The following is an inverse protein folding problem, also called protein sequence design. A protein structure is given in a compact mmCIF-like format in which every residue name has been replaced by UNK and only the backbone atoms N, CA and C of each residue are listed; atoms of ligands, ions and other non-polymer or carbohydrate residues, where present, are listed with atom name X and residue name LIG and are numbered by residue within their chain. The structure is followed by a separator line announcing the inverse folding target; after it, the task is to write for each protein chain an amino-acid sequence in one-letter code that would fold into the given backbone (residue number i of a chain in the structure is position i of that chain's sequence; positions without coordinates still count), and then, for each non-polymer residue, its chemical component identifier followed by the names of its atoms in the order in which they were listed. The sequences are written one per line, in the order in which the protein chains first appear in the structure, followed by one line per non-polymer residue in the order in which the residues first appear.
data_IF_419130303654
#
_entry.id   IF_419130303654
#
_cell.length_a   1.000
_cell.length_b   1.000
_cell.length_c   1.000
_cell.angle_alpha   90.00
_cell.angle_beta   90.00
_cell.angle_gamma   90.00
#
_symmetry.space_group_name_H-M   'P 1'
#
loop_
_entity.id
_entity.type
_entity.pdbx_description
1 polymer ?
#
# COMPACT_ATOMS: atom_id res chain seq x y z
N UNK A 1 27.26 1.91 12.03
CA UNK A 1 26.42 1.37 10.90
C UNK A 1 26.89 0.50 9.52
N UNK A 2 26.77 -0.26 9.08
CA UNK A 2 27.15 -1.19 8.03
C UNK A 2 26.58 0.23 6.66
N UNK A 3 27.22 0.03 5.49
CA UNK A 3 26.74 0.64 4.37
C UNK A 3 25.38 0.10 4.07
N UNK A 4 24.79 -1.03 4.40
CA UNK A 4 23.94 -1.68 4.46
C UNK A 4 22.53 -1.10 5.08
N UNK A 5 23.10 -0.47 6.22
CA UNK A 5 22.25 -0.17 7.11
C UNK A 5 22.00 1.65 6.58
N UNK A 6 23.03 2.09 5.93
CA UNK A 6 22.88 3.52 5.32
C UNK A 6 22.27 3.25 4.45
N UNK A 7 22.50 2.64 3.42
CA UNK A 7 21.04 2.63 2.24
C UNK A 7 19.50 2.40 2.75
N UNK A 8 19.64 1.23 3.65
CA UNK A 8 18.40 1.24 4.02
C UNK A 8 17.67 2.46 4.61
N UNK A 9 18.39 3.04 5.48
CA UNK A 9 17.70 4.39 6.13
C UNK A 9 17.72 5.38 5.23
N UNK A 10 18.55 5.90 4.25
CA UNK A 10 18.11 6.61 3.29
C UNK A 10 16.72 6.27 2.51
N UNK A 11 16.67 4.96 2.07
CA UNK A 11 15.69 4.71 1.39
C UNK A 11 14.26 4.92 2.42
N UNK A 12 14.27 4.64 3.51
CA UNK A 12 13.09 4.28 4.83
C UNK A 12 13.09 5.72 5.08
N UNK A 13 14.25 6.87 4.66
CA UNK A 13 13.87 8.52 5.19
C UNK A 13 13.08 8.56 3.75
N UNK A 14 13.66 8.28 2.62
CA UNK A 14 13.20 9.01 1.21
C UNK A 14 11.90 8.79 1.14
N UNK A 15 11.43 7.48 1.21
CA UNK A 15 10.12 6.93 0.97
C UNK A 15 9.03 7.46 2.07
N UNK A 16 9.70 7.57 2.98
CA UNK A 16 8.85 8.17 4.60
C UNK A 16 8.10 9.68 3.71
N UNK A 17 9.12 10.33 3.37
CA UNK A 17 9.60 11.50 2.65
C UNK A 17 8.46 11.94 1.38
N UNK A 18 8.48 10.94 0.78
CA UNK A 18 7.73 10.93 -0.71
C UNK A 18 6.16 10.63 0.19
N UNK A 19 5.65 9.50 1.09
CA UNK A 19 4.50 9.20 1.08
C UNK A 19 4.16 10.38 2.33
N UNK A 20 4.49 11.45 2.81
CA UNK A 20 4.65 12.18 3.98
C UNK A 20 4.34 13.70 2.85
N UNK A 21 5.02 13.65 1.79
CA UNK A 21 4.47 14.67 1.04
C UNK A 21 2.92 14.92 0.14
N UNK A 22 3.07 13.11 -0.22
CA UNK A 22 1.36 13.23 -0.38
C UNK A 22 0.65 13.54 -0.04
N UNK A 23 0.30 13.14 1.54
CA UNK A 23 -0.11 13.56 2.46
C UNK A 23 -0.74 14.86 3.08
N UNK A 24 0.35 15.57 2.86
CA UNK A 24 0.24 17.34 3.35
C UNK A 24 -0.18 17.50 1.98
N UNK A 25 0.10 17.35 0.77
CA UNK A 25 -0.80 17.89 -0.76
C UNK A 25 -2.27 17.45 -0.34
N UNK A 26 -2.14 15.97 -0.12
CA UNK A 26 -3.91 16.02 -0.25
C UNK A 26 -5.00 16.59 0.90
N UNK A 27 -3.78 16.72 2.27
CA UNK A 27 -4.64 17.09 2.96
C UNK A 27 -4.84 18.50 3.21
N UNK A 28 -3.81 19.05 2.27
CA UNK A 28 -3.98 20.95 2.06
C UNK A 28 -4.61 21.38 1.06
N UNK A 29 -5.21 20.73 -0.04
CA UNK A 29 -6.30 20.48 -1.02
C UNK A 29 -7.62 20.39 -0.38
N UNK A 30 -7.58 19.18 0.34
CA UNK A 30 -8.98 18.70 0.93
C UNK A 30 -9.61 20.41 2.06
N UNK A 31 -8.76 20.85 3.16
CA UNK A 31 -8.67 21.82 3.89
C UNK A 31 -8.78 23.16 3.48
N UNK A 32 -8.43 23.45 2.33
CA UNK A 32 -8.83 24.59 0.70
C UNK A 32 -9.96 24.35 0.32
N UNK A 33 -10.86 23.19 0.87
CA UNK A 33 -12.18 23.11 0.06
C UNK A 33 -12.25 22.61 -1.34
N UNK A 34 -11.06 22.36 -2.31
CA UNK A 34 -11.05 21.92 -3.25
C UNK A 34 -11.86 21.02 -3.83
N UNK A 35 -11.91 20.79 -5.27
CA UNK A 35 -12.93 19.54 -5.28
C UNK A 35 -11.90 18.02 -5.43
N UNK A 36 -12.03 17.05 -4.16
CA UNK A 36 -11.36 15.77 -4.39
C UNK A 36 -10.91 15.15 -6.22
N UNK A 37 -11.69 15.74 -7.15
CA UNK A 37 -11.41 15.33 -8.13
C UNK A 37 -10.42 15.72 -8.37
N UNK A 38 -9.53 17.00 -7.98
CA UNK A 38 -8.40 17.76 -8.18
C UNK A 38 -7.27 17.02 -7.86
N UNK A 39 -7.35 16.15 -7.00
CA UNK A 39 -5.96 16.06 -6.21
C UNK A 39 -5.28 15.03 -7.00
N UNK A 40 -5.84 13.97 -7.69
CA UNK A 40 -5.19 13.25 -8.48
C UNK A 40 -3.96 13.54 -9.60
N UNK A 41 -4.19 14.57 -10.46
CA UNK A 41 -3.54 15.40 -11.17
C UNK A 41 -2.09 15.89 -10.51
N UNK A 42 -2.23 16.25 -8.88
CA UNK A 42 -0.96 17.38 -8.35
C UNK A 42 -0.07 16.29 -7.69
N UNK A 43 -0.88 14.77 -7.75
CA UNK A 43 0.29 14.03 -6.76
C UNK A 43 0.84 12.93 -7.39
N UNK A 44 0.36 12.35 -9.03
CA UNK A 44 0.18 11.56 -9.62
C UNK A 44 1.97 10.66 -10.25
N UNK A 45 2.55 11.93 -9.94
CA UNK A 45 3.94 11.60 -10.79
C UNK A 45 4.32 10.94 -9.21
N UNK A 46 4.26 11.51 -8.04
CA UNK A 46 5.15 11.55 -6.95
C UNK A 46 4.59 10.00 -6.61
N UNK A 47 2.51 9.68 -6.52
CA UNK A 47 2.14 8.66 -6.15
C UNK A 47 3.09 7.50 -7.13
N UNK A 48 3.44 7.77 -8.04
CA UNK A 48 4.49 6.69 -9.47
C UNK A 48 5.63 6.33 -8.73
N UNK A 49 6.23 7.07 -8.34
CA UNK A 49 7.34 7.25 -8.14
C UNK A 49 7.55 6.55 -6.57
N UNK A 50 6.94 6.88 -5.36
CA UNK A 50 6.06 5.70 -4.24
C UNK A 50 6.44 4.41 -4.74
N UNK A 51 5.04 4.59 -5.36
CA UNK A 51 4.54 2.76 -5.12
C UNK A 51 5.56 2.02 -6.09
N UNK A 52 6.36 2.74 -7.60
CA UNK A 52 7.45 1.67 -7.96
C UNK A 52 8.40 1.16 -7.04
N UNK A 53 8.91 2.82 -6.04
CA UNK A 53 9.98 2.27 -5.03
C UNK A 53 9.40 1.40 -3.85
N UNK A 54 7.96 0.88 -3.62
CA UNK A 54 8.10 -0.42 -2.79
C UNK A 54 8.61 -1.57 -3.76
N UNK A 55 8.30 -1.56 -4.80
CA UNK A 55 9.32 -2.74 -5.65
C UNK A 55 10.11 -3.58 -5.17
N UNK A 56 10.99 -2.12 -4.58
CA UNK A 56 12.88 -2.17 -3.59
C UNK A 56 12.76 -3.29 -2.77
N UNK A 57 11.23 -3.42 -2.10
CA UNK A 57 11.46 -3.62 -0.77
C UNK A 57 10.76 -5.40 -1.46
N UNK A 58 10.37 -5.56 -2.25
CA UNK A 58 10.32 -7.43 -2.21
C UNK A 58 12.10 -7.88 -2.98
N UNK A 59 12.36 -7.32 -3.88
CA UNK A 59 14.09 -7.17 -4.21
C UNK A 59 15.02 -7.41 -2.52
N UNK A 60 14.84 -6.13 -1.58
CA UNK A 60 15.41 -6.03 -0.41
C UNK A 60 15.07 -7.12 0.36
N UNK A 61 13.66 -7.98 0.29
CA UNK A 61 13.39 -9.40 0.90
C UNK A 61 14.31 -10.54 0.89
N UNK A 62 13.47 -10.38 -1.48
CA UNK A 62 14.29 -11.76 -1.80
C UNK A 62 15.89 -12.19 -1.35
N UNK A 63 16.55 -10.73 -1.69
CA UNK A 63 18.14 -10.74 -1.37
C UNK A 63 18.43 -11.00 -0.44
N UNK A 64 17.58 -10.71 0.97
CA UNK A 64 18.18 -11.14 2.31
C UNK A 64 18.56 -9.69 2.93
N UNK A 65 18.31 -8.42 2.22
CA UNK A 65 18.50 -7.56 2.53
C UNK A 65 17.96 -6.89 3.92
N UNK A 66 16.92 -7.64 4.04
CA UNK A 66 15.47 -7.31 5.38
C UNK A 66 15.04 -8.87 5.80
N UNK A 67 14.83 -9.03 7.08
CA UNK A 67 14.18 -10.09 7.24
C UNK A 67 12.84 -9.91 7.27
N UNK A 68 12.20 -9.93 6.00
CA UNK A 68 10.73 -9.59 5.80
C UNK A 68 10.57 -11.43 4.65
N UNK A 69 9.01 -11.45 5.22
CA UNK A 69 8.63 -12.81 4.24
C UNK A 69 8.33 -12.31 2.91
N UNK A 70 9.21 -12.48 1.71
CA UNK A 70 8.76 -12.28 0.11
C UNK A 70 8.15 -12.36 -0.27
N UNK A 71 6.53 -13.40 0.16
CA UNK A 71 5.39 -13.80 -0.38
C UNK A 71 4.52 -12.64 0.01
N UNK A 72 4.41 -12.22 1.56
CA UNK A 72 3.43 -11.08 1.87
C UNK A 72 4.55 -9.46 1.84
N UNK A 73 5.56 -9.42 1.60
CA UNK A 73 5.82 -8.11 0.76
C UNK A 73 5.39 -7.74 -0.52
N UNK A 74 5.29 -9.04 -1.25
CA UNK A 74 4.87 -9.23 -2.40
C UNK A 74 3.63 -8.84 -2.76
N UNK A 75 2.56 -9.22 -1.68
CA UNK A 75 0.88 -9.19 -2.07
C UNK A 75 0.46 -7.77 -2.13
N UNK A 76 1.45 -7.20 -0.64
CA UNK A 76 0.91 -6.30 -0.40
C UNK A 76 0.83 -4.78 -1.48
N UNK A 77 2.53 -5.19 -2.02
CA UNK A 77 2.74 -4.15 -3.03
C UNK A 77 2.42 -4.66 -4.06
N UNK A 78 2.00 -5.87 -4.78
CA UNK A 78 1.00 -6.48 -6.26
C UNK A 78 -0.17 -5.48 -5.81
N UNK A 79 -0.65 -6.00 -4.81
CA UNK A 79 -2.25 -5.38 -4.96
C UNK A 79 -2.33 -3.98 -5.13
N UNK A 80 -1.41 -3.09 -4.71
CA UNK A 80 -1.49 -1.89 -4.51
C UNK A 80 -1.08 -1.16 -6.59
N UNK A 81 0.29 -1.44 -6.89
CA UNK A 81 0.29 -1.64 -8.21
C UNK A 81 -0.67 -2.15 -8.50
N UNK A 82 -1.72 -3.21 -8.94
CA UNK A 82 -3.01 -3.34 -9.46
C UNK A 82 -3.91 -2.44 -9.77
N UNK A 83 -4.07 -1.71 -8.13
CA UNK A 83 -5.12 -0.66 -8.49
C UNK A 83 -4.29 0.37 -9.10
N UNK A 84 -3.20 0.87 -8.84
CA UNK A 84 -2.85 2.08 -9.77
C UNK A 84 -2.48 1.91 -11.04
N UNK A 85 -2.16 0.77 -11.86
CA UNK A 85 -2.17 0.75 -12.76
C UNK A 85 -3.10 -0.23 -13.58
N UNK A 86 -4.31 -0.82 -13.03
CA UNK A 86 -4.93 -1.25 -13.47
C UNK A 86 -6.75 -0.61 -13.39
N UNK A 87 -6.40 0.60 -12.20
CA UNK A 87 -8.05 1.78 -12.23
C UNK A 87 -7.07 3.01 -12.22
N UNK A 88 -6.47 3.39 -11.65
CA UNK A 88 -6.02 4.90 -11.29
C UNK A 88 -5.53 5.67 -12.36
N UNK A 89 -4.43 4.68 -13.43
CA UNK A 89 -3.69 5.08 -14.43
C UNK A 89 -4.23 5.01 -15.73
N UNK A 90 -5.24 3.90 -15.83
CA UNK A 90 -5.76 3.70 -17.26
C UNK A 90 -6.14 4.60 -18.12
N UNK A 91 -6.41 5.80 -17.28
CA UNK A 91 -7.18 7.28 -18.22
C UNK A 91 -7.91 7.70 -17.28
N UNK A 92 -8.93 8.80 -17.87
CA UNK A 92 -9.59 9.52 -17.25
C UNK A 92 -10.89 8.88 -16.50
N UNK A 93 -11.17 8.08 -15.18
CA UNK A 93 -11.96 7.29 -14.56
C UNK A 93 -12.67 7.96 -13.77
N UNK A 94 -13.62 7.29 -13.17
CA UNK A 94 -14.55 7.96 -11.66
C UNK A 94 -13.87 6.93 -10.98
N UNK A 95 -12.80 6.77 -10.97
CA UNK A 95 -11.73 6.83 -10.10
C UNK A 95 -11.45 7.11 -9.24
N UNK A 96 -10.48 8.03 -9.60
CA UNK A 96 -9.43 9.19 -9.84
C UNK A 96 -10.31 10.47 -9.33
N UNK A 97 -11.64 10.64 -9.57
CA UNK A 97 -12.46 11.94 -9.64
C UNK A 97 -13.29 11.50 -8.05
N UNK A 98 -13.07 10.32 -7.48
CA UNK A 98 -14.36 10.19 -6.40
C UNK A 98 -13.45 9.92 -4.93
N UNK A 99 -14.66 10.58 -4.04
CA UNK A 99 -13.83 10.19 -2.45
C UNK A 99 -12.87 8.97 -1.90
N UNK A 100 -13.38 7.91 -2.46
CA UNK A 100 -12.91 6.28 -2.44
C UNK A 100 -11.71 6.45 -2.57
N UNK A 101 -10.99 7.01 -3.72
CA UNK A 101 -9.52 7.33 -3.87
C UNK A 101 -8.69 8.16 -2.85
N UNK A 102 -9.36 9.12 -2.71
CA UNK A 102 -9.28 9.91 -1.52
C UNK A 102 -8.57 9.03 -0.09
N UNK A 103 -9.88 8.55 0.39
CA UNK A 103 -9.64 7.40 1.53
C UNK A 103 -8.95 6.74 1.17
N UNK A 104 -8.34 6.10 0.09
CA UNK A 104 -7.78 4.84 -0.05
C UNK A 104 -5.99 5.39 -0.05
N UNK A 105 -6.02 6.73 -0.58
CA UNK A 105 -4.65 7.77 -0.94
C UNK A 105 -3.95 7.64 0.98
N UNK A 106 -5.28 8.27 1.45
CA UNK A 106 -5.01 8.78 2.60
C UNK A 106 -4.40 7.66 3.42
N UNK A 107 -4.95 6.49 3.73
CA UNK A 107 -4.74 4.93 4.07
C UNK A 107 -3.66 4.88 3.68
N UNK A 108 -3.35 4.78 2.15
CA UNK A 108 -1.58 4.04 1.63
C UNK A 108 -0.80 4.76 2.54
N UNK A 109 -0.84 6.53 2.45
CA UNK A 109 0.12 7.37 3.14
C UNK A 109 0.61 7.27 4.44
N UNK A 110 -0.65 6.92 5.44
CA UNK A 110 -0.51 6.63 6.87
C UNK A 110 0.41 5.58 7.11
N UNK A 111 -0.38 4.24 6.48
CA UNK A 111 0.10 2.90 6.45
C UNK A 111 1.86 3.04 6.20
N UNK A 112 2.45 3.58 5.47
CA UNK A 112 3.70 3.52 4.63
C UNK A 112 4.29 4.58 5.73
N UNK A 113 3.41 5.59 5.96
CA UNK A 113 4.70 6.39 6.76
C UNK A 113 5.30 5.90 8.39
N UNK A 114 3.79 5.54 8.94
CA UNK A 114 4.24 4.73 9.83
C UNK A 114 4.94 3.36 9.84
N UNK A 115 5.05 2.40 8.45
CA UNK A 115 5.98 1.35 8.55
C UNK A 115 7.37 2.05 7.96
N UNK A 116 8.05 3.04 7.17
CA UNK A 116 9.22 3.32 6.78
C UNK A 116 9.77 4.13 8.56
N UNK A 117 8.71 4.91 8.91
CA UNK A 117 9.20 5.85 10.62
C UNK A 117 10.01 4.23 11.40
N UNK A 118 8.98 3.62 11.31
CA UNK A 118 9.41 2.25 12.22
C UNK A 118 10.55 1.50 11.71
N UNK A 119 10.73 1.18 10.56
CA UNK A 119 11.82 0.93 9.95
C UNK A 119 13.17 1.56 10.26
N UNK A 120 13.14 2.96 9.83
CA UNK A 120 14.42 3.75 10.39
C UNK A 120 14.72 3.70 11.40
N UNK A 121 13.39 4.07 12.42
CA UNK A 121 13.96 3.98 13.96
C UNK A 121 14.47 3.24 14.31
N UNK A 122 14.22 1.54 14.05
CA UNK A 122 15.16 0.39 14.32
C UNK A 122 16.35 0.13 13.59
N UNK A 123 16.37 0.31 12.57
CA UNK A 123 17.72 0.75 12.50
C UNK A 123 18.42 1.99 12.98
N UNK A 124 18.59 2.66 13.62
CA UNK A 124 18.71 3.64 14.34
C UNK A 124 19.05 3.29 16.02
N UNK A 125 18.63 1.84 16.08
CA UNK A 125 18.50 1.13 17.25
C UNK A 125 17.35 2.06 18.68
N UNK A 126 16.93 3.06 18.09
CA UNK A 126 15.81 4.05 18.68
C UNK A 126 14.44 2.94 19.08
N UNK A 127 14.50 2.63 19.73
CA UNK A 127 12.92 1.98 20.41
C UNK A 127 11.79 2.52 20.48
N UNK A 128 10.96 3.56 20.16
CA UNK A 128 9.77 4.08 20.65
C UNK A 128 8.46 3.35 20.73
N UNK A 129 8.13 2.76 22.38
CA UNK A 129 7.42 2.32 22.75
C UNK A 129 5.70 2.95 21.45
N UNK A 130 5.57 3.65 21.34
CA UNK A 130 4.41 4.08 20.16
C UNK A 130 4.52 4.08 19.01
N UNK A 131 5.59 4.15 18.17
CA UNK A 131 5.75 3.72 17.13
C UNK A 131 5.71 2.49 16.95
N UNK A 132 6.00 1.36 17.77
CA UNK A 132 5.82 0.05 17.56
C UNK A 132 4.57 -0.26 17.89
N UNK A 133 3.76 0.24 19.09
CA UNK A 133 2.26 0.33 19.22
C UNK A 133 1.54 0.88 17.73
N UNK A 134 1.61 2.12 17.13
CA UNK A 134 1.09 2.33 15.71
C UNK A 134 1.59 1.33 15.07
N UNK A 135 2.67 0.85 14.75
CA UNK A 135 2.67 0.21 14.02
C UNK A 135 2.19 -1.64 13.74
N UNK A 136 1.75 -2.31 14.67
CA UNK A 136 0.92 -3.30 14.71
C UNK A 136 -0.45 -2.94 15.29
N UNK A 137 -1.19 -1.61 15.14
CA UNK A 137 -2.50 -1.33 16.03
C UNK A 137 -3.15 -0.46 14.73
N UNK A 138 -2.48 0.79 14.05
CA UNK A 138 -2.95 1.41 12.91
C UNK A 138 -3.70 0.36 11.78
N UNK A 139 -3.19 -1.08 11.86
CA UNK A 139 -3.85 -1.89 10.62
C UNK A 139 -5.19 -2.27 10.81
N UNK A 140 -5.40 -1.56 12.33
CA UNK A 140 -6.86 -2.39 12.76
C UNK A 140 -8.43 -1.72 12.01
N UNK A 141 -7.47 0.10 11.84
CA UNK A 141 -8.21 0.76 11.39
C UNK A 141 -8.13 0.93 9.84
N UNK A 142 -6.57 1.01 9.85
CA UNK A 142 -6.59 1.42 7.99
C UNK A 142 -6.24 0.60 6.87
N UNK A 143 -6.12 -0.65 7.41
CA UNK A 143 -6.61 -1.73 6.57
C UNK A 143 -7.91 -2.13 5.85
N UNK A 144 -9.48 -1.84 6.89
CA UNK A 144 -10.58 -1.81 5.90
C UNK A 144 -10.66 -0.45 5.02
N UNK A 145 -10.28 0.40 5.77
CA UNK A 145 -10.24 1.38 5.04
C UNK A 145 -10.00 1.82 3.78
N UNK A 146 -8.24 1.14 3.76
CA UNK A 146 -7.65 0.84 2.61
C UNK A 146 -8.00 -0.01 1.61
N UNK A 147 -8.48 -1.44 2.19
CA UNK A 147 -9.38 -2.21 1.11
C UNK A 147 -10.24 -1.73 0.70
N UNK A 148 -11.26 -0.79 1.24
CA UNK A 148 -12.96 -0.72 0.65
C UNK A 148 -12.48 0.68 -0.23
N UNK A 149 -11.71 1.66 0.12
CA UNK A 149 -10.81 2.66 -0.95
C UNK A 149 -10.11 1.77 -2.35
N UNK A 150 -9.42 0.62 -2.42
CA UNK A 150 -8.88 0.12 -3.29
C UNK A 150 -10.30 -0.64 -4.09
N UNK A 151 -11.07 -1.49 -3.36
CA UNK A 151 -12.34 -1.92 -3.93
C UNK A 151 -13.12 -0.98 -4.62
N UNK A 152 -13.40 0.52 -4.12
CA UNK A 152 -14.17 1.56 -4.51
C UNK A 152 -13.45 2.02 -5.90
N UNK A 153 -12.35 1.60 -5.97
CA UNK A 153 -11.34 2.49 -7.07
C UNK A 153 -11.73 1.76 -7.82
N UNK A 154 -11.59 0.20 -8.05
CA UNK A 154 -11.64 -0.90 -9.31
C UNK A 154 -12.82 -0.69 -9.78
N UNK A 155 -13.95 -0.67 -8.84
CA UNK A 155 -15.42 -0.53 -9.56
C UNK A 155 -15.56 0.73 -9.76
N UNK A 156 -15.26 1.26 -9.97
CA UNK A 156 -15.58 3.05 -10.45
C UNK A 156 -14.53 2.74 -11.57
N UNK A 157 -13.79 2.01 -11.76
CA UNK A 157 -12.81 2.22 -13.42
C UNK A 157 -13.70 1.56 -14.08
N UNK A 158 -14.33 0.37 -13.61
CA UNK A 158 -15.33 -0.78 -14.27
C UNK A 158 -15.55 -0.04 -15.95
N UNK A 159 -16.62 1.04 -15.41
CA UNK A 159 -17.41 1.19 -17.04
C UNK A 159 -16.41 2.03 -17.73
N UNK A 160 -15.40 3.07 -17.73
CA UNK A 160 -14.14 2.90 -18.55
C UNK A 160 -13.27 1.77 -18.67
N UNK A 161 -12.89 0.74 -18.12
CA UNK A 161 -12.80 -0.72 -18.42
C UNK A 161 -13.57 -1.34 -19.59
N UNK A 162 -14.60 -1.21 -19.37
CA UNK A 162 -15.70 -1.70 -20.02
C UNK A 162 -15.70 -0.85 -21.70
N UNK A 163 -15.36 0.05 -21.94
CA UNK A 163 -15.59 1.25 -22.98
C UNK A 163 -14.20 1.38 -23.66
N UNK A 164 -12.75 1.68 -22.76
CA UNK A 164 -11.71 1.49 -23.49
C UNK A 164 -10.66 0.44 -23.54
N UNK A 165 -11.58 -0.98 -23.12
CA UNK A 165 -10.76 -2.30 -22.71
C UNK A 165 -9.14 -2.09 -22.64
N UNK A 166 -8.72 -1.68 -21.98
CA UNK A 166 -7.42 -1.34 -20.91
C UNK A 166 -6.82 -2.96 -20.87
N UNK A 167 -5.66 -2.98 -21.33
CA UNK A 167 -4.85 -4.11 -20.96
C UNK A 167 -5.48 -5.52 -21.46
N UNK A 168 -6.39 -5.33 -22.22
CA UNK A 168 -7.14 -6.77 -23.01
C UNK A 168 -7.05 -7.17 -24.28
N UNK A 169 -6.79 -8.30 -24.58
CA UNK A 169 -6.51 -8.70 -25.82
C UNK A 169 -7.53 -9.56 -26.28
N UNK A 170 -8.18 -9.68 -27.28
CA UNK A 170 -9.27 -10.13 -27.94
C UNK A 170 -8.94 -10.51 -29.28
N UNK A 171 -9.21 -11.58 -29.61
CA UNK A 171 -9.10 -13.04 -30.65
C UNK A 171 -9.60 -12.01 -31.68
N UNK A 172 -9.04 -12.60 -33.52
CA UNK A 172 -7.67 -13.23 -33.53
C UNK A 172 -6.58 -12.61 -32.93
N UNK A 173 -5.20 -12.97 -32.69
CA UNK A 173 -4.29 -12.75 -32.26
C UNK A 173 -3.07 -13.65 -32.57
N UNK A 174 -1.91 -13.41 -32.38
CA UNK A 174 -0.77 -14.57 -32.88
C UNK A 174 -0.31 -15.67 -31.96
N UNK A 175 -0.66 -15.19 -31.09
CA UNK A 175 -0.85 -16.34 -29.32
C UNK A 175 -2.45 -17.08 -29.15
N UNK A 176 -3.37 -16.86 -29.92
CA UNK A 176 -4.69 -17.42 -30.10
C UNK A 176 -4.87 -17.38 -28.36
N UNK A 177 -5.01 -16.42 -27.71
CA UNK A 177 -5.19 -16.35 -26.44
C UNK A 177 -6.16 -15.50 -26.45
N UNK A 178 -7.48 -14.84 -25.50
CA UNK A 178 -7.95 -13.88 -25.20
C UNK A 178 -7.77 -13.54 -23.19
N UNK A 179 -7.35 -12.21 -22.97
CA UNK A 179 -7.55 -11.81 -21.57
C UNK A 179 -8.42 -10.66 -21.35
N UNK A 180 -9.43 -10.55 -20.82
CA UNK A 180 -10.08 -9.35 -20.39
C UNK A 180 -10.34 -9.03 -19.19
N UNK A 181 -9.48 -7.78 -19.21
CA UNK A 181 -8.94 -6.77 -17.85
C UNK A 181 -10.54 -6.95 -17.16
N UNK A 182 -12.05 -6.67 -17.83
CA UNK A 182 -12.89 -6.39 -16.98
C UNK A 182 -13.39 -7.41 -16.57
N UNK A 183 -13.03 -8.89 -16.57
CA UNK A 183 -13.16 -10.09 -16.20
C UNK A 183 -12.32 -10.16 -15.06
N UNK A 184 -10.76 -10.14 -15.27
CA UNK A 184 -10.19 -9.83 -14.30
C UNK A 184 -10.60 -8.82 -12.97
N UNK A 185 -10.90 -7.75 -13.51
CA UNK A 185 -11.25 -6.87 -12.09
C UNK A 185 -12.61 -7.40 -11.53
N UNK A 186 -13.57 -8.58 -12.04
CA UNK A 186 -14.39 -8.61 -11.29
C UNK A 186 -13.82 -10.22 -10.42
N UNK A 187 -12.76 -10.98 -11.41
CA UNK A 187 -12.44 -11.70 -10.63
C UNK A 187 -11.55 -11.65 -9.01
N UNK A 188 -10.91 -10.10 -9.47
CA UNK A 188 -9.77 -9.48 -8.31
C UNK A 188 -11.26 -9.30 -7.02
N UNK A 189 -12.41 -8.66 -7.33
CA UNK A 189 -13.24 -7.52 -6.36
C UNK A 189 -13.85 -9.17 -5.81
N UNK A 190 -14.23 -10.20 -6.75
CA UNK A 190 -14.94 -11.19 -5.66
C UNK A 190 -14.58 -12.42 -5.54
N UNK A 191 -12.92 -12.64 -5.73
CA UNK A 191 -12.65 -13.76 -5.56
C UNK A 191 -11.04 -13.11 -4.69
N UNK A 192 -10.06 -12.59 -5.28
CA UNK A 192 -9.10 -11.97 -4.32
C UNK A 192 -9.22 -11.24 -2.97
N UNK A 193 -9.67 -10.19 -3.31
CA UNK A 193 -10.05 -9.38 -2.08
C UNK A 193 -10.87 -9.76 -0.53
N UNK A 194 -12.02 -10.42 -1.22
CA UNK A 194 -12.39 -11.26 0.11
C UNK A 194 -11.47 -12.65 1.03
N UNK A 195 -10.77 -13.33 -0.27
CA UNK A 195 -10.28 -13.97 0.91
C UNK A 195 -8.89 -13.49 1.09
N UNK A 196 -8.52 -12.43 -0.14
CA UNK A 196 -7.20 -11.93 0.73
C UNK A 196 -6.86 -11.17 1.88
N UNK A 197 -8.04 -10.31 1.81
CA UNK A 197 -8.13 -9.50 3.26
C UNK A 197 -8.04 -10.60 4.08
N UNK A 198 -9.37 -11.42 4.34
CA UNK A 198 -9.03 -11.91 5.59
C UNK A 198 -7.99 -12.71 6.37
N UNK A 199 -6.96 -13.20 4.97
CA UNK A 199 -5.62 -14.07 5.06
C UNK A 199 -4.81 -13.15 6.08
N UNK A 200 -4.79 -11.93 5.11
CA UNK A 200 -3.73 -11.10 5.55
C UNK A 200 -4.20 -10.39 6.86
N UNK A 201 -5.35 -10.38 7.16
CA UNK A 201 -6.09 -9.25 8.37
C UNK A 201 -5.62 -10.54 9.75
N UNK A 202 -5.95 -11.63 9.70
CA UNK A 202 -5.42 -12.63 10.48
C UNK A 202 -4.28 -12.44 10.52
N UNK A 203 -3.44 -12.48 9.50
CA UNK A 203 -1.92 -12.42 10.01
C UNK A 203 -0.93 -11.42 10.52
N UNK A 204 -2.19 -10.03 10.33
CA UNK A 204 -1.36 -9.12 11.43
C UNK A 204 -2.04 -9.26 12.42
N UNK A 205 -3.07 -9.70 13.12
CA UNK A 205 -3.58 -9.81 14.14
C UNK A 205 -2.65 -10.76 15.06
N UNK A 206 -2.32 -11.49 14.88
CA UNK A 206 -1.26 -12.74 14.72
C UNK A 206 0.41 -12.27 15.07
N UNK A 207 0.42 -11.33 14.28
CA UNK A 207 1.94 -10.96 14.18
C UNK A 207 2.11 -9.53 15.51
N UNK A 208 0.51 -8.81 15.98
CA UNK A 208 0.25 -8.17 16.84
C UNK A 208 0.15 -8.84 18.39
N UNK A 209 -0.17 -9.74 18.39
CA UNK A 209 -0.31 -10.75 19.50
C UNK A 209 1.36 -11.49 20.11
N UNK A 210 1.96 -11.61 18.74
CA UNK A 210 3.16 -12.23 19.22
C UNK A 210 4.39 -10.93 19.61
N UNK A 211 4.01 -9.68 19.15
CA UNK A 211 4.99 -9.10 19.69
C UNK A 211 4.76 -8.36 20.81
N UNK A 212 3.84 -7.75 20.91
CA UNK A 212 3.33 -7.46 22.51
C UNK A 212 3.51 -8.89 23.90
N UNK A 213 3.35 -9.79 23.20
CA UNK A 213 3.50 -10.82 24.01
C UNK A 213 5.43 -10.89 24.56
N UNK A 214 5.76 -11.25 23.64
CA UNK A 214 7.00 -10.45 24.12
C UNK A 214 7.53 -9.38 24.43
N UNK A 215 6.88 -8.64 24.07
CA UNK A 215 7.59 -7.23 24.82
C UNK A 215 6.90 -7.30 26.63
N UNK A 216 5.90 -8.29 26.60
CA UNK A 216 5.63 -8.07 28.33
C UNK A 216 6.16 -9.09 28.55
N UNK A 217 7.26 -10.39 28.03
CA UNK A 217 8.28 -11.45 28.67
C UNK A 217 9.44 -10.53 28.92
N UNK A 218 10.01 -9.90 27.94
CA UNK A 218 10.51 -8.88 28.62
C UNK A 218 10.75 -7.67 29.47
N UNK A 219 9.60 -7.12 29.71
CA UNK A 219 9.06 -5.92 30.82
C UNK A 219 9.50 -6.92 32.01
N UNK A 220 8.77 -8.26 32.25
CA UNK A 220 8.75 -9.10 33.33
C UNK A 220 10.23 -9.74 33.82
N UNK A 221 11.13 -9.42 32.66
CA UNK A 221 12.20 -10.12 33.31
C UNK A 221 13.08 -9.47 33.71
N UNK A 222 13.15 -8.04 33.60
CA UNK A 222 13.80 -6.75 34.09
C UNK A 222 12.96 -6.32 34.87
N UNK A 223 12.11 -6.77 35.87
CA UNK A 223 11.27 -6.51 37.00
C UNK A 223 11.99 -7.59 38.21
N UNK A 224 12.25 -8.58 37.60
CA UNK A 224 12.49 -9.84 38.58
C UNK A 224 14.14 -9.68 38.29
#
# INVERSE_FOLDING_TARGET
MGIKDMYLLAYNAGMCVGWGTILVKVIGHLAEGRDPASVYPGIARLLCVAQTGAVAEILHAAFGVVRSPVGTTFLQVLSRLIVLYGAVRIGDTDSTKSLVFVQMLVAWCLSEIIRYSFYGANLLRVNLASLTWLRYSAFMVLYPVGITGEIGCLYKALPYIKKHKPWTVELPNKLNFTFSWYNTVWFILLGIYPYGSYVMYSYMLAQRRKTFAKSASERSKKSA
#
